data_IF_599107113384
#
_entry.id   IF_599107113384
#
_cell.length_a   1.000
_cell.length_b   1.000
_cell.length_c   1.000
_cell.angle_alpha   90.00
_cell.angle_beta   90.00
_cell.angle_gamma   90.00
#
_symmetry.space_group_name_H-M   'P 1'
#
loop_
_entity.id
_entity.type
_entity.pdbx_description
1 polymer ?
#
# COMPACT_ATOMS: atom_id res chain seq x y z
N UNK A 1 19.44 -3.65 -7.28
CA UNK A 1 20.21 -4.38 -6.07
C UNK A 1 19.42 -5.40 -5.17
N UNK A 2 19.84 -6.22 -5.29
CA UNK A 2 18.79 -7.17 -3.89
C UNK A 2 18.95 -6.17 -2.68
N UNK A 3 17.29 -6.06 -2.16
CA UNK A 3 17.14 -5.82 -0.75
C UNK A 3 17.53 -6.05 -0.03
N UNK A 4 18.05 -5.58 1.45
CA UNK A 4 18.26 -6.17 2.61
C UNK A 4 17.29 -7.01 2.98
N UNK A 5 17.53 -8.29 4.13
CA UNK A 5 15.82 -8.59 4.55
C UNK A 5 15.21 -7.21 5.67
N UNK A 6 15.90 -7.01 6.29
CA UNK A 6 15.56 -5.84 7.18
C UNK A 6 14.94 -4.68 6.06
N UNK A 7 15.04 -4.24 5.26
CA UNK A 7 14.87 -3.63 4.22
C UNK A 7 13.37 -3.72 3.66
N UNK A 8 13.31 -5.45 3.26
CA UNK A 8 12.06 -6.03 2.96
C UNK A 8 10.98 -5.98 3.85
N UNK A 9 11.46 -6.02 5.23
CA UNK A 9 10.28 -6.31 6.47
C UNK A 9 9.64 -4.59 6.86
N UNK A 10 10.58 -3.59 6.65
CA UNK A 10 10.22 -2.69 6.75
C UNK A 10 9.27 -1.99 5.92
N UNK A 11 9.54 -2.17 4.33
CA UNK A 11 8.87 -2.13 3.27
C UNK A 11 7.18 -2.62 3.04
N UNK A 12 7.52 -4.14 3.89
CA UNK A 12 5.84 -4.89 3.70
C UNK A 12 5.40 -4.26 4.78
N UNK A 13 5.76 -3.75 5.72
CA UNK A 13 5.44 -3.15 7.39
C UNK A 13 4.32 -1.84 6.54
N UNK A 14 4.75 -0.74 5.68
CA UNK A 14 4.72 0.13 4.96
C UNK A 14 3.76 0.29 4.16
N UNK A 15 3.47 -0.70 3.23
CA UNK A 15 2.59 -1.11 2.61
C UNK A 15 1.70 -1.47 3.70
N UNK A 16 1.60 -2.52 4.45
CA UNK A 16 0.34 -3.07 5.32
C UNK A 16 -0.32 -1.72 5.93
N UNK A 17 0.53 -0.35 6.21
CA UNK A 17 0.09 0.62 6.50
C UNK A 17 -0.51 1.51 5.72
N UNK A 18 -0.03 1.82 4.55
CA UNK A 18 -1.07 2.58 3.30
C UNK A 18 -2.46 1.72 2.91
N UNK A 19 -2.21 0.30 3.12
CA UNK A 19 -3.60 -0.15 2.98
C UNK A 19 -4.61 0.28 3.84
N UNK A 20 -4.33 -0.34 4.84
CA UNK A 20 -5.12 0.42 6.20
C UNK A 20 -5.59 1.72 5.79
N UNK A 21 -4.42 2.89 5.83
CA UNK A 21 -4.86 3.93 5.48
C UNK A 21 -6.17 4.48 4.58
N UNK A 22 -5.76 4.05 3.53
CA UNK A 22 -6.89 3.55 2.24
C UNK A 22 -8.05 3.38 2.21
N UNK A 23 -8.12 2.14 2.89
CA UNK A 23 -9.32 1.02 2.66
C UNK A 23 -10.14 1.33 3.95
N UNK A 24 -9.35 1.39 5.03
CA UNK A 24 -9.66 1.47 6.13
C UNK A 24 -10.17 2.83 6.53
N UNK A 25 -9.53 3.83 6.54
CA UNK A 25 -9.35 4.71 7.71
C UNK A 25 -9.77 6.14 6.32
N UNK A 26 -9.52 6.24 5.39
CA UNK A 26 -9.86 7.78 4.59
C UNK A 26 -11.35 7.10 4.29
N UNK A 27 -12.17 6.17 3.49
CA UNK A 27 -13.41 5.86 2.99
C UNK A 27 -14.24 6.31 4.37
N UNK A 28 -14.05 6.12 5.18
CA UNK A 28 -14.51 6.47 6.54
C UNK A 28 -14.77 7.98 7.28
N UNK A 29 -13.49 8.85 6.50
CA UNK A 29 -13.59 9.90 6.95
C UNK A 29 -12.57 10.18 8.25
N UNK A 30 -11.98 9.26 8.50
CA UNK A 30 -11.52 8.94 9.61
C UNK A 30 -10.18 10.13 9.96
N UNK A 31 -10.14 10.82 11.57
CA UNK A 31 -8.92 12.00 11.39
C UNK A 31 -7.35 11.05 11.62
N UNK A 32 -6.88 11.44 10.45
CA UNK A 32 -5.45 10.33 10.56
C UNK A 32 -4.35 11.76 11.74
N UNK A 33 -5.18 11.77 12.51
CA UNK A 33 -4.20 12.42 13.60
C UNK A 33 -4.06 10.77 14.32
N UNK A 34 -2.72 10.81 15.04
CA UNK A 34 -2.45 9.59 16.37
C UNK A 34 -3.57 9.25 16.99
N UNK A 35 -4.11 10.44 17.65
CA UNK A 35 -5.50 9.79 18.43
C UNK A 35 -6.55 9.51 18.30
N UNK A 36 -7.07 9.91 16.63
CA UNK A 36 -7.53 9.29 15.76
C UNK A 36 -7.75 7.79 15.43
N UNK A 37 -6.29 7.84 14.67
CA UNK A 37 -5.96 6.44 14.36
C UNK A 37 -6.82 5.62 15.17
N UNK A 38 -5.67 5.93 16.42
CA UNK A 38 -5.91 4.94 17.49
C UNK A 38 -7.19 4.56 18.04
N UNK A 39 -8.14 5.79 18.13
CA UNK A 39 -9.64 5.67 18.32
C UNK A 39 -10.05 4.53 17.74
N UNK A 40 -10.44 4.94 16.33
CA UNK A 40 -10.71 4.41 15.53
C UNK A 40 -10.34 3.11 15.72
N UNK A 41 -9.03 1.93 15.64
CA UNK A 41 -8.98 0.88 15.98
C UNK A 41 -9.31 0.50 17.33
N UNK A 42 -9.08 1.12 18.34
CA UNK A 42 -9.62 0.83 19.60
C UNK A 42 -11.31 0.37 19.08
N UNK A 43 -11.92 1.59 18.56
CA UNK A 43 -14.08 1.15 18.29
C UNK A 43 -13.79 -0.16 17.55
N UNK A 44 -13.21 -0.50 16.56
CA UNK A 44 -13.23 -1.46 15.78
C UNK A 44 -13.21 -2.85 16.88
N UNK A 45 -12.07 -2.84 17.46
CA UNK A 45 -11.88 -4.18 18.33
C UNK A 45 -12.45 -4.14 19.45
N UNK A 46 -13.17 -3.45 19.89
CA UNK A 46 -15.11 -3.09 21.03
C UNK A 46 -15.15 -3.67 20.05
N UNK A 47 -16.10 -3.16 18.78
CA UNK A 47 -17.08 -4.06 18.08
C UNK A 47 -17.01 -5.71 17.69
N UNK A 48 -15.60 -5.63 17.65
CA UNK A 48 -15.63 -7.37 16.95
C UNK A 48 -15.66 -8.16 17.94
N UNK A 49 -15.02 -7.65 19.30
CA UNK A 49 -14.96 -8.95 20.40
C UNK A 49 -16.42 -8.71 21.52
N UNK A 50 -17.47 -7.44 21.57
CA UNK A 50 -18.41 -7.19 21.77
C UNK A 50 -19.64 -8.47 20.63
N UNK A 51 -19.29 -8.01 19.44
CA UNK A 51 -20.70 -8.71 18.74
C UNK A 51 -20.12 -10.09 18.63
N UNK A 52 -18.76 -11.21 19.16
CA UNK A 52 -18.60 -12.42 18.91
C UNK A 52 -18.12 -12.73 20.40
N UNK A 53 -18.60 -13.79 20.99
CA UNK A 53 -18.52 -13.92 22.55
C UNK A 53 -17.04 -14.73 22.20
N UNK A 54 -15.99 -14.02 21.70
CA UNK A 54 -14.34 -14.55 22.05
C UNK A 54 -13.97 -14.85 23.29
N UNK A 55 -13.12 -15.74 23.01
CA UNK A 55 -12.33 -16.16 24.08
C UNK A 55 -11.44 -14.71 24.58
N UNK A 56 -11.04 -14.66 25.51
CA UNK A 56 -10.20 -13.26 26.16
C UNK A 56 -8.97 -13.26 25.63
N UNK A 57 -8.31 -14.49 25.54
CA UNK A 57 -6.82 -14.90 24.92
C UNK A 57 -6.68 -14.30 23.61
N UNK A 58 -7.86 -14.43 22.80
CA UNK A 58 -7.57 -13.84 21.02
C UNK A 58 -8.41 -12.61 21.24
N UNK A 59 -9.34 -12.18 21.91
CA UNK A 59 -9.39 -10.56 22.05
C UNK A 59 -8.24 -9.89 22.63
N UNK A 60 -7.14 -10.43 23.69
CA UNK A 60 -6.01 -10.14 23.76
C UNK A 60 -4.74 -9.39 22.68
N UNK A 61 -4.77 -11.01 21.84
CA UNK A 61 -4.22 -10.82 20.39
C UNK A 61 -4.15 -9.99 19.44
N UNK A 62 -6.26 -10.16 18.86
CA UNK A 62 -6.26 -9.29 18.17
C UNK A 62 -6.29 -7.37 18.95
N UNK A 63 -6.11 -7.02 20.03
CA UNK A 63 -5.85 -6.08 20.48
C UNK A 63 -4.53 -5.89 19.97
N UNK A 64 -3.31 -6.56 19.94
CA UNK A 64 -2.11 -6.56 20.39
C UNK A 64 -1.99 -6.17 18.53
N UNK A 65 -2.31 -6.97 17.66
CA UNK A 65 -1.97 -6.84 16.27
C UNK A 65 -2.67 -5.17 15.56
N UNK A 66 -4.09 -5.27 16.33
CA UNK A 66 -4.11 -3.78 15.78
C UNK A 66 -3.85 -2.51 16.70
N UNK A 67 -3.25 -2.54 17.40
CA UNK A 67 -1.99 -1.49 18.09
C UNK A 67 -0.65 -1.69 17.10
N UNK A 68 -0.40 -2.84 16.37
CA UNK A 68 0.99 -2.78 15.77
C UNK A 68 0.67 -2.17 14.68
N UNK A 69 -0.52 -2.63 14.01
CA UNK A 69 -1.28 -2.03 12.35
C UNK A 69 -1.45 -0.49 12.66
N UNK A 70 -2.27 0.52 13.90
CA UNK A 70 -2.41 1.88 14.55
C UNK A 70 -0.96 2.53 14.17
N UNK A 71 -0.02 1.68 14.77
CA UNK A 71 1.57 2.15 15.04
C UNK A 71 2.17 2.28 13.65
N UNK A 72 2.31 1.35 12.93
CA UNK A 72 2.58 1.66 11.52
C UNK A 72 1.83 2.85 10.53
N UNK A 73 1.06 2.78 11.11
CA UNK A 73 0.06 3.82 10.03
C UNK A 73 0.32 5.23 10.43
N UNK A 74 0.03 5.96 12.36
CA UNK A 74 0.92 7.16 12.63
C UNK A 74 1.95 7.24 12.31
N UNK A 75 2.88 6.08 11.96
CA UNK A 75 4.12 6.38 11.63
C UNK A 75 4.51 7.24 9.91
N UNK A 76 3.52 6.38 9.44
CA UNK A 76 3.12 6.74 7.99
C UNK A 76 2.94 8.06 7.69
N UNK A 77 2.34 8.17 8.16
CA UNK A 77 1.08 9.43 7.96
C UNK A 77 2.11 10.66 8.94
N UNK A 78 3.16 10.49 9.70
CA UNK A 78 3.64 11.71 10.36
C UNK A 78 4.80 11.88 9.03
N UNK A 79 5.35 10.69 8.64
CA UNK A 79 6.47 10.80 7.88
C UNK A 79 6.15 11.57 6.45
N UNK A 80 4.94 11.14 6.10
CA UNK A 80 4.29 11.99 4.72
C UNK A 80 3.78 13.60 5.05
N UNK A 81 3.30 13.76 6.43
CA UNK A 81 2.94 15.04 7.06
C UNK A 81 4.67 15.90 6.89
N UNK A 82 5.64 15.46 7.24
CA UNK A 82 7.23 15.83 7.39
C UNK A 82 7.24 16.01 6.44
N UNK A 83 7.17 15.34 4.95
CA UNK A 83 8.20 15.50 3.51
C UNK A 83 7.40 15.71 2.92
N UNK A 84 5.78 16.23 2.54
CA UNK A 84 5.00 17.21 1.50
C UNK A 84 3.32 16.78 2.17
N UNK A 85 2.74 16.69 1.28
CA UNK A 85 1.35 16.71 1.14
C UNK A 85 0.68 15.34 1.69
N UNK A 86 -0.08 15.50 2.86
CA UNK A 86 -0.92 14.47 3.50
C UNK A 86 -2.06 13.92 2.61
N UNK A 87 -2.24 15.01 1.93
CA UNK A 87 -3.88 14.90 0.83
C UNK A 87 -3.17 14.22 -0.31
N UNK A 88 -2.28 14.06 -1.09
CA UNK A 88 -1.75 13.17 -1.98
C UNK A 88 -1.41 11.74 -1.82
N UNK A 89 -2.35 10.95 -2.27
CA UNK A 89 -2.44 9.69 -1.90
C UNK A 89 -1.39 9.05 -2.52
N UNK A 90 -1.09 9.66 -3.70
CA UNK A 90 0.69 9.24 -4.41
C UNK A 90 1.49 9.55 -3.65
N UNK A 91 1.87 10.29 -3.29
CA UNK A 91 2.71 10.96 -1.89
C UNK A 91 2.84 10.27 -0.96
N UNK A 92 1.98 9.80 -0.11
CA UNK A 92 1.58 9.13 1.28
C UNK A 92 2.27 7.37 0.26
N UNK A 93 1.89 6.93 -0.72
CA UNK A 93 2.00 5.66 -1.33
C UNK A 93 3.63 5.45 -2.12
N UNK A 94 4.25 6.54 -2.20
CA UNK A 94 5.77 6.99 -2.63
C UNK A 94 6.32 6.94 -1.44
N UNK A 95 5.74 7.22 -0.13
CA UNK A 95 6.60 7.35 0.98
C UNK A 95 6.46 6.11 1.66
N UNK A 96 5.43 5.32 1.52
CA UNK A 96 5.31 3.83 2.03
C UNK A 96 6.41 2.63 1.17
N UNK A 97 6.56 2.98 -0.36
CA UNK A 97 7.64 2.70 -1.37
C UNK A 97 8.52 2.76 -1.33
N UNK A 98 9.17 3.77 -0.49
CA UNK A 98 10.78 4.07 -0.19
C UNK A 98 11.40 3.87 1.04
N UNK A 99 12.57 3.41 1.18
CA UNK A 99 13.06 3.13 2.46
C UNK A 99 13.48 4.61 2.73
N UNK A 100 13.62 4.77 4.11
CA UNK A 100 14.09 6.16 4.64
C UNK A 100 15.27 6.59 4.00
N UNK A 101 14.98 7.91 3.86
CA UNK A 101 16.63 8.09 2.76
C UNK A 101 16.64 8.30 1.68
N UNK A 102 16.06 7.82 0.91
CA UNK A 102 16.07 7.38 -0.38
C UNK A 102 14.51 7.57 -1.06
N UNK A 103 13.86 8.42 -0.86
CA UNK A 103 12.91 8.82 -1.65
C UNK A 103 13.12 9.83 -2.72
N UNK A 104 13.07 8.98 -4.15
CA UNK A 104 12.95 9.92 -5.03
C UNK A 104 11.59 10.42 -5.73
N UNK A 105 11.62 11.51 -6.53
CA UNK A 105 10.90 11.96 -7.60
C UNK A 105 9.75 10.59 -8.30
N UNK A 106 8.84 10.47 -8.48
CA UNK A 106 8.18 10.02 -9.27
C UNK A 106 8.29 10.77 -10.47
N UNK A 107 8.26 10.30 -12.04
CA UNK A 107 8.46 10.79 -13.05
C UNK A 107 6.74 11.37 -13.15
N UNK A 108 6.83 12.87 -13.67
CA UNK A 108 5.57 13.29 -13.63
C UNK A 108 4.58 12.60 -14.84
N UNK A 109 4.56 12.05 -15.57
CA UNK A 109 3.97 10.68 -16.38
C UNK A 109 3.32 9.54 -15.10
N UNK A 110 4.38 8.74 -14.37
CA UNK A 110 4.10 7.74 -13.88
C UNK A 110 3.12 8.34 -12.81
N UNK A 111 3.57 9.40 -12.61
CA UNK A 111 2.66 10.13 -11.25
C UNK A 111 1.11 10.08 -11.51
N UNK A 112 0.95 10.56 -12.90
CA UNK A 112 -0.78 10.57 -13.19
C UNK A 112 -1.01 9.33 -13.46
N UNK A 113 -0.24 8.35 -13.94
CA UNK A 113 -0.84 6.69 -14.37
C UNK A 113 -1.09 6.17 -12.69
N UNK A 114 -0.53 6.32 -11.84
CA UNK A 114 -0.75 6.19 -10.66
C UNK A 114 -1.94 6.73 -10.15
N UNK A 115 -2.41 8.01 -10.33
CA UNK A 115 -2.99 8.79 -9.79
C UNK A 115 -4.91 8.09 -10.34
N UNK A 116 -4.74 7.77 -11.62
CA UNK A 116 -6.07 7.72 -12.53
C UNK A 116 -5.89 5.79 -11.63
N UNK A 117 -5.13 5.34 -11.93
CA UNK A 117 -5.85 4.29 -11.54
C UNK A 117 -6.15 3.98 -9.31
N UNK A 118 -5.48 4.70 -8.74
CA UNK A 118 -5.86 4.68 -7.66
C UNK A 118 -7.42 5.44 -7.28
N UNK A 119 -7.54 6.24 -8.43
CA UNK A 119 -9.33 7.35 -8.18
C UNK A 119 -10.64 6.05 -9.33
N UNK A 120 -9.94 5.72 -10.35
CA UNK A 120 -11.04 5.24 -10.96
C UNK A 120 -10.70 4.29 -11.40
N UNK A 121 -9.73 3.59 -11.00
CA UNK A 121 -9.28 1.86 -11.42
C UNK A 121 -8.83 1.30 -12.73
N UNK A 122 -7.89 2.52 -13.49
CA UNK A 122 -7.65 2.07 -14.26
C UNK A 122 -6.71 3.51 -15.23
N UNK A 123 -5.99 2.78 -15.53
CA UNK A 123 -4.72 3.29 -16.51
C UNK A 123 -5.09 4.10 -17.75
N UNK A 124 -5.13 5.48 -18.24
CA UNK A 124 -5.69 6.44 -19.46
C UNK A 124 -5.03 5.56 -20.36
N UNK A 125 -5.57 5.69 -22.00
CA UNK A 125 -5.09 4.35 -22.97
C UNK A 125 -3.88 6.03 -23.38
N UNK A 126 -4.05 6.72 -22.97
CA UNK A 126 -2.85 7.55 -23.87
C UNK A 126 -1.78 7.25 -22.73
N UNK A 127 -1.46 6.43 -21.46
CA UNK A 127 -0.63 6.39 -20.25
C UNK A 127 -0.36 5.19 -20.19
N UNK A 128 -0.73 4.45 -20.90
CA UNK A 128 -0.54 2.91 -20.82
C UNK A 128 0.98 2.46 -21.08
N UNK A 129 1.18 3.38 -21.88
CA UNK A 129 2.63 3.30 -22.48
C UNK A 129 3.66 3.19 -21.57
N UNK A 130 3.17 4.49 -20.52
CA UNK A 130 4.26 4.85 -20.08
C UNK A 130 4.34 3.55 -18.48
N UNK A 131 3.90 2.49 -18.59
CA UNK A 131 3.97 1.37 -17.81
C UNK A 131 5.10 0.31 -18.25
N UNK A 132 5.35 1.02 -19.64
CA UNK A 132 6.63 -0.20 -20.18
C UNK A 132 7.98 1.04 -20.33
N UNK A 133 8.24 2.11 -19.69
CA UNK A 133 9.41 2.75 -19.74
C UNK A 133 10.06 2.04 -18.89
N UNK A 134 11.66 2.71 -18.85
CA UNK A 134 12.69 2.41 -17.96
C UNK A 134 12.10 2.82 -15.97
N UNK A 135 11.74 1.99 -15.54
CA UNK A 135 11.70 2.41 -14.01
C UNK A 135 12.46 2.68 -13.02
N UNK A 136 13.04 3.12 -12.31
CA UNK A 136 13.02 3.05 -10.88
C UNK A 136 12.82 1.97 -10.02
N UNK A 137 13.38 1.43 -8.78
CA UNK A 137 12.90 0.50 -7.76
C UNK A 137 11.35 1.16 -7.45
N UNK A 138 11.86 2.42 -7.01
CA UNK A 138 10.69 2.80 -6.01
C UNK A 138 9.41 3.27 -7.32
N UNK A 139 9.74 3.33 -8.69
CA UNK A 139 8.38 3.59 -9.48
C UNK A 139 7.93 2.36 -9.41
N UNK A 140 8.77 1.27 -9.85
CA UNK A 140 8.31 -0.24 -10.11
C UNK A 140 7.19 -0.44 -8.73
N UNK A 141 7.54 -0.01 -7.54
CA UNK A 141 6.88 -0.16 -6.12
C UNK A 141 5.77 0.55 -6.00
N UNK A 142 5.90 1.97 -6.44
CA UNK A 142 4.63 2.71 -6.25
C UNK A 142 3.31 2.31 -7.36
N UNK A 143 4.21 1.84 -8.49
CA UNK A 143 3.19 1.43 -9.81
C UNK A 143 2.11 -0.17 -9.15
N UNK A 144 2.82 -0.94 -8.60
CA UNK A 144 2.58 -2.61 -7.62
C UNK A 144 1.55 -2.12 -6.85
N UNK A 145 2.01 -1.33 -5.84
CA UNK A 145 1.34 -0.91 -5.05
C UNK A 145 -0.10 -0.44 -5.33
N UNK A 146 0.07 0.83 -6.35
CA UNK A 146 -1.31 1.41 -6.48
C UNK A 146 -2.17 0.31 -7.11
N UNK A 147 -1.55 -0.75 -7.96
CA UNK A 147 -2.55 -1.37 -8.59
C UNK A 147 -2.93 -2.60 -7.93
N UNK A 148 -2.05 -2.65 -6.44
CA UNK A 148 -2.57 -3.96 -5.36
C UNK A 148 -4.35 -3.13 -4.77
N UNK A 149 -3.94 -1.46 -4.54
CA UNK A 149 -4.67 -0.53 -3.84
C UNK A 149 -6.14 -0.47 -4.55
N UNK A 150 -5.85 -0.12 -6.20
CA UNK A 150 -6.98 -0.12 -7.01
C UNK A 150 -7.82 -1.42 -6.97
N UNK A 151 -7.23 -2.09 -6.73
CA UNK A 151 -8.02 -3.71 -7.10
C UNK A 151 -9.15 -3.71 -5.98
N UNK A 152 -9.13 -3.45 -4.78
CA UNK A 152 -10.24 -3.25 -4.03
C UNK A 152 -11.40 -2.53 -4.29
N UNK A 153 -11.24 -1.91 -4.99
CA UNK A 153 -12.41 -0.89 -6.13
C UNK A 153 -13.17 -1.03 -7.54
N UNK A 154 -12.17 -2.34 -8.28
CA UNK A 154 -12.56 -3.16 -9.82
C UNK A 154 -12.56 -4.32 -10.17
N UNK A 155 -13.39 -4.88 -10.17
CA UNK A 155 -12.91 -6.45 -10.76
C UNK A 155 -12.12 -6.59 -11.73
N UNK A 156 -11.76 -5.85 -12.71
CA UNK A 156 -11.15 -5.81 -14.23
C UNK A 156 -9.35 -5.61 -13.85
N UNK A 157 -9.15 -5.59 -12.17
CA UNK A 157 -7.83 -4.94 -12.27
C UNK A 157 -6.58 -6.29 -12.17
N UNK A 158 -7.09 -7.56 -11.89
CA UNK A 158 -6.28 -8.76 -12.39
C UNK A 158 -5.33 -8.99 -13.37
N UNK A 159 -5.95 -8.53 -14.21
CA UNK A 159 -5.07 -8.76 -15.33
C UNK A 159 -4.07 -7.65 -15.94
N UNK A 160 -4.20 -6.39 -15.34
CA UNK A 160 -3.72 -5.50 -15.44
C UNK A 160 -2.20 -5.41 -13.77
N UNK A 161 -2.30 -6.06 -13.02
CA UNK A 161 -1.15 -6.34 -11.70
C UNK A 161 -0.77 -7.19 -12.43
N UNK A 162 -0.94 -8.29 -13.42
CA UNK A 162 -0.78 -9.15 -13.93
C UNK A 162 0.47 -9.06 -14.63
N UNK A 163 -0.05 -8.10 -15.48
CA UNK A 163 0.79 -7.00 -17.33
C UNK A 163 2.28 -6.49 -16.00
N UNK A 164 1.62 -5.66 -14.88
CA UNK A 164 2.64 -5.26 -14.59
C UNK A 164 3.59 -5.63 -13.69
N UNK A 165 3.18 -6.89 -13.37
CA UNK A 165 4.39 -7.60 -12.26
C UNK A 165 5.29 -8.52 -13.30
N UNK A 166 4.69 -8.85 -14.45
CA UNK A 166 5.25 -9.50 -15.91
C UNK A 166 6.28 -8.72 -15.94
N UNK A 167 5.55 -7.32 -16.63
CA UNK A 167 6.60 -6.07 -16.88
C UNK A 167 7.96 -6.16 -15.67
N UNK A 168 7.85 -5.99 -15.00
CA UNK A 168 8.83 -5.53 -13.14
C UNK A 168 9.60 -6.98 -13.46
N UNK A 169 8.91 -8.28 -13.46
CA UNK A 169 10.05 -9.63 -13.10
C UNK A 169 10.81 -9.33 -14.96
N UNK A 170 10.13 -9.34 -15.84
CA UNK A 170 10.67 -9.55 -17.25
C UNK A 170 11.96 -8.65 -17.14
N UNK A 171 11.98 -7.09 -16.87
CA UNK A 171 13.10 -6.28 -16.56
C UNK A 171 13.90 -6.56 -15.71
N UNK A 172 13.79 -7.26 -14.89
CA UNK A 172 14.53 -7.72 -13.40
C UNK A 172 14.58 -6.13 -12.73
N UNK A 173 13.48 -4.99 -12.54
CA UNK A 173 13.21 -3.73 -12.26
C UNK A 173 13.19 -3.96 -10.28
N UNK A 174 13.10 -5.02 -9.94
CA UNK A 174 13.09 -5.85 -9.06
C UNK A 174 13.61 -6.85 -8.46
N UNK A 175 13.94 -7.49 -7.18
CA UNK A 175 14.13 -8.53 -6.95
C UNK A 175 12.95 -9.69 -7.09
N UNK A 176 12.96 -11.16 -6.73
CA UNK A 176 11.15 -11.89 -6.86
C UNK A 176 11.24 -11.85 -5.51
N UNK A 177 12.00 -11.67 -4.29
CA UNK A 177 11.98 -11.81 -2.89
C UNK A 177 11.68 -10.19 -2.34
N UNK A 178 11.45 -9.32 -3.36
CA UNK A 178 11.08 -8.16 -2.93
C UNK A 178 9.77 -7.59 -3.03
N UNK A 179 9.36 -7.75 -1.22
CA UNK A 179 7.86 -7.13 -0.66
C UNK A 179 6.94 -7.17 -1.49
N UNK A 180 6.87 -6.24 -2.42
CA UNK A 180 6.13 -5.88 -3.31
C UNK A 180 5.73 -6.51 -4.39
N UNK A 181 6.84 -7.23 -4.76
CA UNK A 181 6.62 -8.17 -5.97
C UNK A 181 5.84 -9.41 -5.45
N UNK A 182 6.31 -9.61 -4.28
CA UNK A 182 5.28 -10.87 -3.34
C UNK A 182 4.30 -10.73 -3.01
N UNK A 183 3.90 -9.11 -2.63
CA UNK A 183 2.08 -9.06 -2.22
C UNK A 183 1.36 -8.94 -3.55
N UNK A 184 2.18 -8.44 -4.51
CA UNK A 184 1.26 -8.59 -5.88
C UNK A 184 1.13 -10.14 -6.15
N UNK A 185 2.50 -10.92 -6.14
CA UNK A 185 1.96 -12.42 -6.78
C UNK A 185 0.86 -12.55 -5.63
N UNK A 186 0.52 -12.65 -4.25
CA UNK A 186 -0.02 -13.09 -3.47
C UNK A 186 -1.64 -12.61 -3.68
N UNK A 187 -1.61 -11.71 -4.31
CA UNK A 187 -2.91 -10.50 -4.36
C UNK A 187 -3.50 -11.32 -5.58
N UNK A 188 -2.92 -11.35 -6.56
CA UNK A 188 -3.33 -12.25 -7.87
C UNK A 188 -3.65 -13.62 -7.73
N UNK A 189 -3.10 -14.28 -6.70
CA UNK A 189 -3.52 -15.90 -6.14
C UNK A 189 -4.53 -15.54 -5.58
N UNK A 190 -4.99 -14.51 -4.55
CA UNK A 190 -5.94 -14.98 -4.03
C UNK A 190 -6.99 -13.89 -4.78
N UNK A 191 -6.89 -13.46 -6.04
CA UNK A 191 -7.91 -13.41 -6.79
C UNK A 191 -7.80 -14.29 -8.11
N UNK A 192 -7.80 -15.60 -7.80
CA UNK A 192 -7.63 -16.53 -8.83
C UNK A 192 -8.60 -18.04 -7.73
N UNK A 193 -8.75 -17.44 -7.01
CA UNK A 193 -9.59 -18.37 -5.60
C UNK A 193 -11.19 -18.02 -5.43
#
# INVERSE_FOLDING_TARGET
>A
MALTEQQSALLLNQYEGAEALFLELLPLGADLSEDGILSYYCARIGELTNASNIDQSVAAALEEQFKIKAWQIIELVKRARETGDLSDLIHLLRIAASIPGQESALSPELGRACRALLTTGEVPPEDIQLLFEPLTETEARVLIGASIFSFQQNELLPIQLQRILWHIKSQNYLAADDPFVLAGDLAIEAMSL
#
